data_IF_361415183901
#
_entry.id   IF_361415183901
#
_cell.length_a   1.000
_cell.length_b   1.000
_cell.length_c   1.000
_cell.angle_alpha   90.00
_cell.angle_beta   90.00
_cell.angle_gamma   90.00
#
_symmetry.space_group_name_H-M   'P 1'
#
loop_
_entity.id
_entity.type
_entity.pdbx_description
1 polymer ?
#
# COMPACT_ATOMS: atom_id res chain seq x y z
N UNK A 1 9.31 -53.79 78.69
CA UNK A 1 8.03 -53.12 79.13
C UNK A 1 7.15 -52.44 77.86
N UNK A 2 6.16 -53.28 77.54
CA UNK A 2 5.98 -54.25 77.34
C UNK A 2 4.30 -54.40 77.81
N UNK A 3 3.43 -54.24 76.46
CA UNK A 3 2.28 -53.80 76.36
C UNK A 3 1.78 -52.43 76.48
N UNK A 4 0.39 -51.97 75.78
CA UNK A 4 -0.38 -52.97 75.06
C UNK A 4 -1.20 -51.76 74.08
N UNK A 5 -2.17 -52.17 73.34
CA UNK A 5 -2.67 -51.15 72.06
C UNK A 5 -4.23 -51.02 72.67
N UNK A 6 -5.38 -50.93 71.93
CA UNK A 6 -6.08 -49.83 72.77
C UNK A 6 -7.64 -49.90 72.86
N UNK A 7 -8.40 -49.20 72.98
CA UNK A 7 -10.47 -49.42 72.42
C UNK A 7 -10.59 -47.61 72.36
N UNK A 8 -11.89 -47.48 71.36
CA UNK A 8 -12.01 -46.65 71.07
C UNK A 8 -13.82 -46.06 71.45
N UNK A 9 -14.72 -44.81 71.30
CA UNK A 9 -16.11 -44.88 70.58
C UNK A 9 -15.88 -43.76 69.66
N UNK A 10 -17.56 -43.50 69.08
CA UNK A 10 -17.81 -44.28 68.12
C UNK A 10 -18.47 -43.76 66.76
N UNK A 11 -19.37 -44.53 65.91
CA UNK A 11 -20.11 -44.61 64.64
C UNK A 11 -20.88 -42.84 64.41
N UNK A 12 -20.99 -42.91 63.22
CA UNK A 12 -21.84 -42.54 62.77
C UNK A 12 -21.95 -43.62 60.98
N UNK A 13 -23.05 -43.58 60.22
CA UNK A 13 -23.06 -44.19 59.45
C UNK A 13 -24.02 -43.75 58.24
N UNK A 14 -23.70 -44.56 57.24
CA UNK A 14 -24.39 -44.74 55.38
C UNK A 14 -24.12 -44.00 54.67
N UNK A 15 -23.96 -44.26 53.23
CA UNK A 15 -24.35 -43.66 52.00
C UNK A 15 -23.55 -44.23 50.96
N UNK A 16 -23.34 -45.37 50.51
CA UNK A 16 -22.73 -45.81 48.84
C UNK A 16 -23.87 -45.67 48.11
N UNK A 17 -22.77 -45.09 47.06
CA UNK A 17 -22.93 -45.73 45.59
C UNK A 17 -22.44 -44.96 44.20
N UNK A 18 -21.51 -45.56 43.17
CA UNK A 18 -21.06 -45.71 42.07
C UNK A 18 -22.36 -45.81 41.08
N UNK A 19 -22.78 -44.45 40.04
CA UNK A 19 -23.27 -44.94 38.92
C UNK A 19 -23.34 -43.44 38.25
N UNK A 20 -23.63 -43.46 36.75
CA UNK A 20 -23.36 -42.42 36.20
C UNK A 20 -25.02 -41.94 35.81
N UNK A 21 -25.35 -40.49 35.41
CA UNK A 21 -25.51 -40.71 34.33
C UNK A 21 -26.01 -38.41 33.91
N UNK A 22 -25.80 -38.26 32.90
CA UNK A 22 -26.07 -37.19 32.27
C UNK A 22 -26.90 -35.67 32.75
N UNK A 23 -26.68 -34.81 32.25
CA UNK A 23 -26.72 -33.15 31.87
C UNK A 23 -27.85 -32.38 33.46
N UNK A 24 -27.86 -31.15 33.99
CA UNK A 24 -27.11 -30.06 33.28
C UNK A 24 -26.73 -29.19 34.60
N UNK A 25 -26.57 -28.00 34.51
CA UNK A 25 -26.22 -26.96 33.70
C UNK A 25 -25.08 -26.06 34.43
N UNK A 26 -24.29 -25.39 33.42
CA UNK A 26 -23.83 -23.94 33.17
C UNK A 26 -23.89 -22.75 34.07
N UNK A 27 -22.82 -21.96 33.50
CA UNK A 27 -22.48 -20.65 33.92
C UNK A 27 -21.12 -20.28 35.71
N UNK A 28 -20.24 -20.58 35.68
CA UNK A 28 -19.16 -19.16 36.34
C UNK A 28 -18.13 -19.02 35.35
N UNK A 29 -16.81 -18.00 35.59
CA UNK A 29 -16.14 -17.51 34.58
C UNK A 29 -15.47 -18.62 34.12
N UNK A 30 -15.01 -18.51 32.67
CA UNK A 30 -14.32 -16.92 32.03
C UNK A 30 -13.13 -16.75 31.89
N UNK A 31 -12.07 -16.13 31.50
CA UNK A 31 -10.98 -15.47 31.22
C UNK A 31 -9.51 -15.93 31.47
N UNK A 32 -9.35 -16.78 30.18
CA UNK A 32 -8.18 -17.33 29.53
C UNK A 32 -8.46 -17.39 27.93
N UNK A 33 -9.04 -16.64 27.41
CA UNK A 33 -8.34 -16.21 25.74
C UNK A 33 -7.24 -15.71 25.82
N UNK A 34 -6.18 -16.76 26.20
CA UNK A 34 -4.48 -16.00 25.32
C UNK A 34 -5.17 -15.25 23.77
N UNK A 35 -5.73 -14.55 23.83
CA UNK A 35 -5.32 -13.34 22.06
C UNK A 35 -4.26 -13.31 22.57
N UNK A 36 -2.98 -14.19 21.41
CA UNK A 36 -2.08 -13.43 20.94
C UNK A 36 -2.60 -12.41 19.97
N UNK A 37 -1.69 -11.08 21.00
CA UNK A 37 -1.48 -10.10 20.26
C UNK A 37 -1.30 -10.31 19.04
N UNK A 38 -1.39 -10.09 17.83
CA UNK A 38 -0.88 -9.89 16.10
C UNK A 38 0.63 -9.10 16.36
N UNK A 39 1.71 -9.63 15.72
CA UNK A 39 2.61 -9.20 16.05
C UNK A 39 2.74 -7.81 15.38
N UNK A 40 3.96 -6.85 16.30
CA UNK A 40 4.08 -5.94 15.99
C UNK A 40 4.55 -4.84 14.68
N UNK A 41 4.07 -5.57 13.46
CA UNK A 41 4.04 -6.02 12.36
C UNK A 41 3.61 -4.72 11.94
N UNK A 42 3.49 -3.67 10.64
CA UNK A 42 3.55 -2.64 9.99
C UNK A 42 3.33 -3.40 8.62
N UNK A 43 1.48 -3.09 8.24
CA UNK A 43 1.09 -3.50 6.74
C UNK A 43 1.42 -1.90 5.95
N UNK A 44 1.57 -2.55 4.49
CA UNK A 44 1.92 -1.68 3.42
C UNK A 44 0.86 -0.43 2.96
N UNK A 45 0.81 0.78 3.06
CA UNK A 45 -0.05 1.43 2.89
C UNK A 45 -1.16 1.39 1.47
N UNK A 46 -0.86 0.91 0.54
CA UNK A 46 -1.48 -0.23 -0.46
C UNK A 46 -1.24 -1.04 -1.23
N UNK A 47 -1.89 -1.64 -1.91
CA UNK A 47 -1.13 -2.54 -2.94
C UNK A 47 -1.67 -2.70 -4.58
N UNK A 48 -1.14 -2.78 -5.48
CA UNK A 48 0.24 -3.68 -5.61
C UNK A 48 1.16 -3.34 -5.11
N UNK A 49 2.41 -4.41 -4.39
CA UNK A 49 3.70 -4.21 -3.90
C UNK A 49 4.14 -4.13 -5.24
N UNK A 50 5.78 -3.39 -5.41
CA UNK A 50 6.30 -3.09 -6.32
C UNK A 50 7.77 -3.77 -6.02
N UNK A 51 8.30 -4.53 -6.87
CA UNK A 51 9.38 -4.97 -6.67
C UNK A 51 10.86 -3.82 -6.68
N UNK A 52 11.66 -3.57 -5.69
CA UNK A 52 12.46 -2.04 -5.77
C UNK A 52 13.79 -2.98 -5.15
N UNK A 53 14.86 -2.11 -5.18
CA UNK A 53 15.89 -1.99 -4.97
C UNK A 53 16.74 -0.56 -4.45
N UNK A 54 17.70 -0.66 -3.80
CA UNK A 54 18.48 1.25 -3.91
C UNK A 54 19.71 0.65 -3.71
N UNK A 55 20.41 1.79 -3.83
CA UNK A 55 21.85 1.75 -4.73
C UNK A 55 22.92 2.78 -4.43
N UNK A 56 24.20 3.26 -4.46
CA UNK A 56 25.48 3.37 -4.54
C UNK A 56 26.43 3.55 -4.85
N UNK A 57 27.37 4.65 -5.06
CA UNK A 57 28.75 4.15 -5.16
C UNK A 57 29.11 2.87 -5.20
N UNK A 58 28.53 2.38 -4.11
CA UNK A 58 29.14 0.66 -3.53
C UNK A 58 29.15 -0.78 -4.52
N UNK A 59 27.75 -0.39 -5.41
CA UNK A 59 27.77 -0.99 -6.61
C UNK A 59 28.48 -1.27 -7.46
N UNK A 60 28.97 0.18 -7.78
CA UNK A 60 29.42 0.29 -8.85
C UNK A 60 28.79 0.62 -10.61
N UNK A 61 29.44 0.46 -11.33
CA UNK A 61 28.63 -0.23 -12.77
C UNK A 61 27.66 -1.05 -12.77
N UNK A 62 26.46 -0.69 -13.15
CA UNK A 62 25.24 -1.93 -13.24
C UNK A 62 24.65 -1.99 -14.77
N UNK A 63 24.43 -3.15 -14.67
CA UNK A 63 23.20 -3.54 -15.83
C UNK A 63 21.98 -3.43 -15.79
N UNK A 64 21.41 -2.21 -15.67
CA UNK A 64 19.80 -2.22 -15.54
C UNK A 64 18.65 -2.79 -16.35
N UNK A 65 18.99 -3.01 -17.26
CA UNK A 65 18.24 -4.29 -18.07
C UNK A 65 18.34 -5.50 -17.86
N UNK A 66 19.36 -6.23 -17.42
CA UNK A 66 19.86 -7.37 -16.49
C UNK A 66 18.59 -7.14 -14.99
N UNK A 67 18.91 -6.09 -14.50
CA UNK A 67 18.42 -5.81 -13.33
C UNK A 67 16.21 -5.61 -13.74
N UNK A 68 16.33 -4.82 -14.54
CA UNK A 68 14.36 -4.82 -14.42
C UNK A 68 14.29 -6.26 -15.05
N UNK A 69 15.21 -7.05 -15.79
CA UNK A 69 14.57 -8.19 -16.76
C UNK A 69 14.87 -9.47 -15.49
N UNK A 70 15.40 -9.30 -14.37
CA UNK A 70 15.32 -10.24 -12.89
C UNK A 70 14.33 -9.50 -11.91
N UNK A 71 13.56 -8.82 -12.50
CA UNK A 71 12.17 -8.43 -11.94
C UNK A 71 12.44 -6.78 -11.43
N UNK A 72 13.09 -5.88 -11.30
CA UNK A 72 13.39 -4.65 -10.76
C UNK A 72 12.20 -4.08 -11.34
N UNK A 73 11.39 -3.29 -10.38
CA UNK A 73 10.47 -2.05 -10.95
C UNK A 73 11.01 -0.81 -10.74
N UNK A 74 11.38 -1.06 -9.37
CA UNK A 74 12.06 0.41 -8.62
C UNK A 74 13.25 0.59 -8.44
N UNK A 75 13.91 1.55 -8.58
CA UNK A 75 15.57 2.01 -8.08
C UNK A 75 14.88 3.58 -7.18
N UNK A 76 15.97 3.12 -5.90
CA UNK A 76 16.44 4.31 -5.54
C UNK A 76 18.06 4.36 -5.75
N UNK A 77 17.90 5.86 -5.75
CA UNK A 77 19.81 5.85 -5.74
C UNK A 77 19.90 7.15 -4.92
N UNK A 78 21.38 6.58 -4.40
CA UNK A 78 21.76 8.05 -3.40
C UNK A 78 22.07 8.99 -4.10
N UNK A 79 21.70 10.32 -4.11
CA UNK A 79 22.44 11.51 -4.89
C UNK A 79 23.00 12.04 -3.52
N UNK A 80 23.17 12.43 -2.93
CA UNK A 80 24.13 13.14 -1.84
C UNK A 80 24.35 12.40 -0.56
N UNK A 81 25.03 13.25 0.23
CA UNK A 81 25.76 12.93 1.81
C UNK A 81 25.69 13.83 2.30
N UNK A 82 25.56 14.71 3.19
CA UNK A 82 26.21 15.78 4.31
C UNK A 82 25.37 17.04 3.73
N UNK A 83 26.45 18.25 3.85
CA UNK A 83 26.22 19.18 3.07
C UNK A 83 26.81 19.43 1.52
N UNK A 84 27.67 18.78 1.65
CA UNK A 84 28.39 18.77 -0.27
C UNK A 84 28.90 17.41 -0.83
N UNK A 85 28.60 16.33 -0.54
CA UNK A 85 28.82 14.55 -0.77
C UNK A 85 27.59 14.35 -2.09
N UNK A 86 28.45 14.45 -3.04
CA UNK A 86 27.56 14.18 -4.50
C UNK A 86 28.06 12.26 -4.41
N UNK A 87 26.88 11.80 -4.52
CA UNK A 87 27.37 10.31 -5.48
C UNK A 87 27.89 9.87 -6.29
N UNK A 88 29.48 9.22 -6.59
CA UNK A 88 30.00 9.15 -7.84
C UNK A 88 29.28 8.64 -9.00
N UNK A 89 27.91 7.63 -8.59
CA UNK A 89 27.76 7.01 -10.10
C UNK A 89 26.52 7.76 -9.79
N UNK A 90 25.78 8.36 -9.32
CA UNK A 90 24.32 9.32 -9.32
C UNK A 90 24.09 9.40 -10.63
N UNK A 91 25.05 10.08 -11.30
CA UNK A 91 24.51 10.38 -13.06
C UNK A 91 24.98 9.10 -14.23
N UNK A 92 25.45 8.23 -14.00
CA UNK A 92 25.64 7.27 -14.66
C UNK A 92 24.38 6.05 -14.08
N UNK A 93 24.18 6.05 -12.84
CA UNK A 93 23.14 5.35 -12.39
C UNK A 93 21.65 5.72 -13.13
N UNK A 94 21.37 7.03 -12.81
CA UNK A 94 19.83 7.75 -13.51
C UNK A 94 19.82 7.32 -15.25
N UNK A 95 20.80 7.67 -15.62
CA UNK A 95 20.78 7.01 -17.22
C UNK A 95 21.14 5.41 -17.55
N UNK A 96 21.34 5.45 -16.72
CA UNK A 96 21.17 3.30 -16.66
C UNK A 96 19.80 3.06 -16.59
N UNK A 97 19.18 3.23 -14.89
CA UNK A 97 17.74 3.32 -14.63
C UNK A 97 16.52 3.84 -15.77
N UNK A 98 16.70 5.21 -16.49
CA UNK A 98 16.23 6.27 -17.23
C UNK A 98 15.97 5.13 -18.37
N UNK A 99 17.11 4.74 -19.07
CA UNK A 99 17.13 3.82 -20.29
C UNK A 99 16.75 2.56 -20.07
N UNK A 100 16.55 1.61 -19.06
CA UNK A 100 15.79 0.51 -18.73
C UNK A 100 14.84 0.87 -18.73
N UNK A 101 13.82 2.26 -18.60
CA UNK A 101 12.88 2.02 -18.14
C UNK A 101 12.18 1.57 -16.68
N UNK A 102 13.34 1.46 -15.69
CA UNK A 102 12.67 1.83 -14.22
C UNK A 102 12.03 3.08 -13.66
N UNK A 103 11.05 3.04 -12.83
CA UNK A 103 11.00 4.10 -11.83
C UNK A 103 11.62 4.29 -10.81
N UNK A 104 11.94 5.67 -10.71
CA UNK A 104 13.35 6.36 -10.53
C UNK A 104 13.07 6.79 -8.98
N UNK A 105 13.48 6.59 -7.39
CA UNK A 105 13.37 7.75 -6.49
C UNK A 105 15.34 8.06 -6.31
N UNK A 106 15.17 9.07 -5.47
CA UNK A 106 16.63 8.99 -4.93
C UNK A 106 16.64 9.69 -3.10
N UNK A 107 17.68 8.99 -2.84
CA UNK A 107 17.89 9.26 -1.37
C UNK A 107 18.84 10.27 -1.09
N UNK A 108 18.64 11.09 0.20
CA UNK A 108 19.82 11.76 0.83
C UNK A 108 20.79 11.12 2.37
N UNK A 109 21.73 10.82 2.19
CA UNK A 109 22.54 10.57 3.34
C UNK A 109 22.51 11.58 4.62
N UNK A 110 21.96 11.73 5.70
CA UNK A 110 21.89 12.67 6.29
C UNK A 110 22.83 12.38 7.49
N UNK A 111 24.00 13.79 7.66
CA UNK A 111 24.98 13.82 8.33
C UNK A 111 24.79 15.47 9.16
N UNK A 112 23.33 15.72 9.45
CA UNK A 112 22.93 17.21 10.24
C UNK A 112 22.66 16.70 11.64
N UNK A 113 23.92 17.49 12.65
CA UNK A 113 23.45 17.19 14.17
C UNK A 113 22.70 18.34 14.73
N UNK A 114 22.27 18.91 14.01
CA UNK A 114 21.48 20.36 14.42
C UNK A 114 20.20 20.96 13.23
N UNK A 115 19.35 21.38 13.75
CA UNK A 115 18.11 21.67 12.47
C UNK A 115 18.13 23.04 11.48
N UNK A 116 19.82 23.63 11.61
CA UNK A 116 20.14 24.11 10.76
C UNK A 116 21.11 24.14 9.90
N UNK A 117 22.15 22.96 10.12
CA UNK A 117 22.17 21.80 8.97
C UNK A 117 21.35 20.89 8.30
N UNK A 118 20.41 20.52 9.07
CA UNK A 118 19.80 19.59 8.29
C UNK A 118 18.99 20.34 7.13
N UNK A 119 18.22 21.61 6.79
CA UNK A 119 17.62 22.30 6.82
C UNK A 119 19.29 23.39 4.84
N UNK A 120 20.60 23.24 5.29
CA UNK A 120 21.68 23.23 4.53
C UNK A 120 21.96 21.82 3.50
N UNK A 121 21.65 20.71 4.60
CA UNK A 121 21.63 19.75 3.75
C UNK A 121 20.31 19.47 2.47
N UNK A 122 18.98 19.60 3.05
CA UNK A 122 17.53 19.68 2.18
C UNK A 122 17.87 20.90 1.21
N UNK A 123 18.78 22.19 1.17
CA UNK A 123 18.71 22.87 0.29
C UNK A 123 20.20 22.37 -1.02
N UNK A 124 21.02 21.64 -0.73
CA UNK A 124 21.87 20.66 -1.29
C UNK A 124 21.43 19.56 -2.13
N UNK A 125 20.57 18.53 -1.40
CA UNK A 125 19.61 17.65 -2.23
C UNK A 125 18.83 17.96 -3.19
N UNK A 126 18.11 19.08 -2.44
CA UNK A 126 17.14 20.12 -3.66
C UNK A 126 17.84 20.39 -4.84
N UNK A 127 18.92 21.21 -4.84
CA UNK A 127 20.05 21.21 -6.11
C UNK A 127 20.33 20.22 -6.86
N UNK A 128 20.35 19.12 -6.06
CA UNK A 128 21.03 18.00 -6.74
C UNK A 128 19.47 17.60 -7.85
N UNK A 129 18.46 17.57 -7.56
CA UNK A 129 16.87 16.97 -7.77
C UNK A 129 16.60 18.18 -8.58
N UNK A 130 16.77 19.40 -8.82
CA UNK A 130 16.33 20.50 -9.80
C UNK A 130 16.87 19.49 -11.38
N UNK A 131 17.94 18.74 -11.73
CA UNK A 131 18.40 18.69 -12.85
C UNK A 131 18.09 17.46 -13.61
N UNK A 132 17.01 16.58 -12.42
CA UNK A 132 16.66 14.91 -12.60
C UNK A 132 15.04 15.07 -12.91
N UNK A 133 14.75 14.23 -13.77
CA UNK A 133 13.25 13.81 -13.94
C UNK A 133 13.10 12.13 -13.41
N UNK A 134 12.36 11.95 -11.98
CA UNK A 134 12.48 11.02 -11.80
C UNK A 134 10.50 10.59 -11.36
N UNK A 135 10.63 9.60 -10.81
CA UNK A 135 8.95 9.32 -10.32
C UNK A 135 8.49 9.24 -8.51
N UNK A 136 9.56 8.92 -8.15
CA UNK A 136 9.39 8.42 -6.83
C UNK A 136 9.82 9.82 -5.62
N UNK A 137 9.33 10.10 -4.71
CA UNK A 137 9.32 10.78 -3.45
C UNK A 137 11.20 10.91 -3.01
N UNK A 138 11.60 12.56 -3.10
CA UNK A 138 12.89 12.06 -2.80
C UNK A 138 12.72 11.69 -0.74
N UNK A 139 13.73 11.01 -0.61
CA UNK A 139 14.04 10.54 1.07
C UNK A 139 14.76 11.10 1.41
N UNK A 140 14.97 11.88 2.56
CA UNK A 140 15.88 11.49 3.84
C UNK A 140 15.86 9.99 4.41
N UNK A 141 17.32 10.29 4.39
CA UNK A 141 18.15 8.80 4.85
C UNK A 141 18.57 9.09 6.03
N UNK A 142 18.29 8.17 6.81
CA UNK A 142 18.30 8.46 8.91
C UNK A 142 19.08 7.23 9.26
N UNK A 143 20.54 7.02 9.12
CA UNK A 143 21.30 5.99 9.93
C UNK A 143 21.87 6.27 11.10
N UNK A 144 22.03 7.57 11.41
CA UNK A 144 23.33 8.19 12.70
C UNK A 144 22.24 9.34 13.05
N UNK A 145 22.01 8.69 14.07
CA UNK A 145 21.21 9.33 15.24
C UNK A 145 21.89 9.25 17.01
N UNK A 146 23.03 8.64 16.91
CA UNK A 146 23.52 7.70 18.49
C UNK A 146 24.36 9.63 18.94
N UNK A 147 23.54 9.20 20.34
CA UNK A 147 24.34 10.78 21.36
C UNK A 147 22.56 11.44 21.09
N UNK A 148 22.12 11.55 20.07
CA UNK A 148 20.21 12.53 19.77
C UNK A 148 19.64 12.39 21.27
N UNK A 149 19.04 13.00 21.57
CA UNK A 149 17.96 12.72 22.31
C UNK A 149 16.38 12.37 21.13
N UNK A 150 15.05 11.34 21.37
CA UNK A 150 14.22 11.64 20.11
C UNK A 150 13.80 12.84 19.79
N UNK A 151 13.62 14.15 20.70
CA UNK A 151 13.12 15.90 20.26
C UNK A 151 14.18 16.04 19.43
N UNK A 152 15.53 15.89 20.02
CA UNK A 152 16.60 16.27 18.61
C UNK A 152 16.21 15.54 16.89
N UNK A 153 16.17 14.54 17.56
CA UNK A 153 16.25 13.36 16.30
C UNK A 153 14.87 14.11 15.42
N UNK A 154 14.18 14.07 15.86
CA UNK A 154 12.62 14.45 15.51
C UNK A 154 12.92 16.21 15.04
N UNK A 155 13.52 16.86 15.25
CA UNK A 155 13.60 18.17 15.44
C UNK A 155 14.69 18.62 13.84
N UNK A 156 15.51 17.54 13.59
CA UNK A 156 16.43 17.49 13.10
C UNK A 156 15.95 16.63 11.59
N UNK A 157 15.26 16.00 11.64
CA UNK A 157 14.33 14.85 10.79
C UNK A 157 13.31 15.96 9.96
N UNK A 158 12.49 17.03 10.71
CA UNK A 158 11.03 17.32 10.25
C UNK A 158 11.65 18.60 9.63
N UNK A 159 13.18 19.44 10.28
CA UNK A 159 13.79 20.69 9.55
C UNK A 159 14.33 20.25 7.94
N UNK A 160 14.70 18.98 7.93
CA UNK A 160 15.27 18.67 6.80
C UNK A 160 13.86 18.08 5.83
N UNK A 161 12.78 17.69 6.16
CA UNK A 161 11.37 17.46 5.50
C UNK A 161 10.91 18.41 4.70
N UNK A 162 10.62 19.49 5.77
CA UNK A 162 9.88 20.76 5.94
C UNK A 162 10.83 22.13 4.60
N UNK A 163 12.33 21.82 4.90
CA UNK A 163 12.88 22.78 3.78
C UNK A 163 12.49 21.82 2.21
N UNK A 164 13.04 20.57 2.36
CA UNK A 164 12.82 19.99 1.16
C UNK A 164 11.57 19.49 0.64
N UNK A 165 10.28 19.93 0.93
CA UNK A 165 8.96 20.01 0.74
C UNK A 165 8.51 21.46 0.08
N UNK A 166 9.11 22.26 0.74
CA UNK A 166 9.07 23.97 0.57
C UNK A 166 9.91 23.64 -0.97
N UNK A 167 11.05 23.41 -1.21
CA UNK A 167 11.35 23.51 -2.22
C UNK A 167 11.55 22.87 -3.47
N UNK A 168 10.73 21.43 -3.30
CA UNK A 168 10.64 20.48 -4.65
C UNK A 168 8.90 21.01 -4.73
N UNK A 169 8.40 21.60 -3.95
CA UNK A 169 6.19 21.34 -4.00
C UNK A 169 6.10 19.90 -3.50
N UNK A 170 6.80 19.15 -3.24
CA UNK A 170 6.13 17.57 -2.88
C UNK A 170 6.18 17.13 -1.64
N UNK A 171 5.47 16.32 -1.08
CA UNK A 171 5.91 15.58 0.08
C UNK A 171 6.79 14.88 0.12
N UNK A 172 8.12 14.86 0.56
CA UNK A 172 9.13 13.96 0.69
C UNK A 172 8.91 12.62 1.60
N UNK A 173 9.84 11.75 1.46
CA UNK A 173 9.55 10.59 2.51
C UNK A 173 10.65 10.35 3.41
N UNK A 174 10.89 9.57 4.83
CA UNK A 174 11.49 9.20 5.11
C UNK A 174 12.26 7.68 5.38
N UNK A 175 13.73 7.56 4.88
CA UNK A 175 13.54 6.14 5.70
C UNK A 175 14.82 5.91 6.62
N UNK A 176 14.08 4.71 7.77
CA UNK A 176 15.26 4.73 8.80
C UNK A 176 15.08 3.35 9.09
N UNK A 177 15.86 2.95 10.33
CA UNK A 177 16.04 1.39 10.66
C UNK A 177 14.21 1.47 11.25
N UNK A 178 13.57 0.31 11.38
CA UNK A 178 12.26 0.24 12.23
C UNK A 178 11.97 0.08 13.82
N UNK A 179 13.01 0.14 14.37
CA UNK A 179 13.79 0.47 15.64
C UNK A 179 13.90 1.85 15.82
N UNK A 180 14.42 2.57 15.25
CA UNK A 180 14.54 4.62 15.17
C UNK A 180 13.33 4.74 14.67
N UNK A 181 12.20 4.31 13.83
CA UNK A 181 10.77 5.08 13.69
C UNK A 181 10.29 4.50 15.05
N UNK A 182 10.54 3.72 15.43
CA UNK A 182 9.79 2.98 16.67
C UNK A 182 10.17 4.01 18.41
N UNK A 183 11.34 4.41 18.34
CA UNK A 183 11.95 5.18 19.81
C UNK A 183 12.59 6.23 19.60
N UNK A 184 12.89 6.84 17.81
CA UNK A 184 13.50 7.95 18.29
C UNK A 184 12.84 9.27 17.70
N UNK A 185 12.07 8.29 16.43
CA UNK A 185 11.20 9.66 15.54
C UNK A 185 9.86 9.77 16.63
N UNK A 186 9.28 10.99 16.70
CA UNK A 186 8.20 10.93 16.86
C UNK A 186 6.55 11.80 16.12
N UNK A 187 5.65 12.54 16.60
CA UNK A 187 4.72 11.99 15.61
C UNK A 187 4.82 13.81 14.66
N UNK A 188 5.73 14.64 14.84
CA UNK A 188 5.88 15.47 14.41
C UNK A 188 6.98 15.07 12.85
N UNK A 189 7.32 13.73 12.83
CA UNK A 189 8.06 13.12 11.62
C UNK A 189 6.90 12.43 10.89
N UNK A 190 6.07 11.30 12.00
CA UNK A 190 5.47 10.64 11.26
C UNK A 190 4.02 11.10 10.36
N UNK A 191 4.28 12.04 9.72
CA UNK A 191 3.22 13.11 8.87
C UNK A 191 3.95 12.56 7.72
N UNK A 192 4.97 12.43 7.33
CA UNK A 192 5.50 11.79 5.94
C UNK A 192 5.55 10.67 5.83
N UNK A 193 5.59 9.84 4.95
CA UNK A 193 5.50 8.19 4.35
C UNK A 193 6.99 7.61 4.72
N UNK A 194 6.86 6.32 5.29
CA UNK A 194 7.72 6.05 6.03
C UNK A 194 8.24 4.75 4.97
N UNK A 195 9.54 4.10 4.81
CA UNK A 195 10.53 3.74 4.28
C UNK A 195 11.37 2.87 5.20
N UNK A 196 10.93 2.12 5.59
CA UNK A 196 11.44 1.03 6.90
C UNK A 196 12.42 0.11 7.08
N UNK A 197 13.61 0.17 7.43
CA UNK A 197 14.50 -1.16 7.02
C UNK A 197 14.41 -2.23 8.50
N UNK A 198 14.12 -3.79 8.19
CA UNK A 198 13.89 -4.65 9.08
C UNK A 198 14.34 -5.85 8.57
N UNK A 199 15.59 -6.68 8.89
CA UNK A 199 15.57 -7.63 8.10
C UNK A 199 15.32 -8.84 8.88
N UNK A 200 14.87 -9.83 7.86
CA UNK A 200 14.11 -11.52 7.96
C UNK A 200 12.52 -11.60 8.63
N UNK A 201 12.02 -10.70 8.78
CA UNK A 201 11.05 -10.55 9.10
C UNK A 201 10.00 -10.54 7.23
N UNK A 202 8.65 -10.64 7.54
CA UNK A 202 7.83 -10.15 6.54
C UNK A 202 6.97 -8.91 6.11
N UNK A 203 7.51 -8.82 6.85
CA UNK A 203 7.11 -7.39 7.59
C UNK A 203 7.97 -6.15 8.57
N UNK A 204 7.53 -4.92 8.72
CA UNK A 204 8.66 -3.92 9.46
C UNK A 204 8.35 -3.86 10.64
N UNK A 205 8.59 -3.81 11.90
CA UNK A 205 8.39 -4.09 13.05
C UNK A 205 8.51 -2.62 13.75
N UNK A 206 7.54 -1.64 13.15
CA UNK A 206 6.79 -0.61 14.10
C UNK A 206 5.85 -0.39 15.02
N UNK A 207 6.79 0.13 16.20
CA UNK A 207 5.61 0.08 17.06
C UNK A 207 4.76 1.32 17.67
N UNK A 208 5.14 2.33 16.80
CA UNK A 208 4.87 3.61 16.98
C UNK A 208 4.65 4.96 15.95
N UNK A 209 3.84 5.94 16.40
CA UNK A 209 3.85 6.97 15.47
C UNK A 209 3.29 6.89 13.77
N UNK A 210 3.84 6.08 13.05
CA UNK A 210 3.03 5.27 11.60
C UNK A 210 2.11 4.30 12.26
N UNK A 211 1.38 4.48 10.69
CA UNK A 211 0.14 2.90 10.69
C UNK A 211 0.32 2.56 9.68
N UNK A 212 1.02 2.72 8.17
CA UNK A 212 1.43 2.02 7.34
C UNK A 212 2.70 2.37 6.74
N UNK A 213 3.43 1.33 6.00
CA UNK A 213 4.55 1.84 5.06
C UNK A 213 4.12 2.34 3.85
N UNK A 214 5.30 3.03 3.10
CA UNK A 214 5.25 3.28 1.63
C UNK A 214 6.71 1.93 1.23
N UNK A 215 7.51 2.20 1.54
CA UNK A 215 8.58 1.39 1.44
C UNK A 215 8.74 0.51 2.52
N UNK A 216 9.07 -0.95 2.04
CA UNK A 216 10.09 -1.94 3.23
C UNK A 216 11.51 -2.32 2.84
N UNK A 217 12.94 -2.28 2.96
CA UNK A 217 14.02 -2.77 2.96
C UNK A 217 14.35 -3.70 3.55
N UNK A 218 14.08 -5.06 2.95
CA UNK A 218 13.60 -6.43 4.23
C UNK A 218 14.86 -7.40 4.00
N UNK A 219 16.04 -6.97 3.42
CA UNK A 219 17.63 -7.58 3.36
C UNK A 219 18.93 -6.56 2.54
N UNK A 220 19.75 -6.63 3.46
CA UNK A 220 21.48 -5.54 2.83
C UNK A 220 21.69 -6.62 1.72
N UNK A 221 20.96 -7.53 1.88
CA UNK A 221 22.35 -8.96 1.03
C UNK A 221 21.41 -9.63 0.20
N UNK A 222 20.62 -9.04 -0.85
CA UNK A 222 19.84 -9.26 -1.93
C UNK A 222 20.89 -9.46 -2.97
N UNK A 223 21.00 -10.24 -4.06
CA UNK A 223 21.26 -10.39 -5.48
C UNK A 223 20.58 -10.12 -6.55
N UNK A 224 21.08 -9.18 -7.17
CA UNK A 224 19.84 -8.59 -8.27
C UNK A 224 21.17 -8.94 -9.74
N UNK A 225 20.89 -9.52 -10.88
CA UNK A 225 21.16 -9.88 -12.22
C UNK A 225 21.77 -8.21 -12.79
N UNK A 226 22.98 -8.56 -12.81
CA UNK A 226 23.72 -7.01 -13.68
C UNK A 226 24.48 -5.73 -12.01
N UNK A 227 24.32 -6.15 -10.84
CA UNK A 227 24.58 -5.43 -10.49
C UNK A 227 25.56 -6.27 -9.62
N UNK A 228 26.76 -5.39 -9.24
CA UNK A 228 27.72 -6.05 -8.51
C UNK A 228 27.92 -6.01 -7.16
N UNK A 229 28.02 -6.85 -6.18
CA UNK A 229 28.24 -7.27 -5.09
C UNK A 229 26.72 -7.93 -4.50
N UNK A 230 26.61 -7.46 -2.89
CA UNK A 230 25.10 -7.70 -2.44
C UNK A 230 24.42 -5.88 -2.95
N UNK A 231 22.87 -6.53 -2.51
CA UNK A 231 22.26 -4.98 -3.25
C UNK A 231 21.02 -5.41 -1.86
N UNK A 232 20.41 -4.11 -1.56
CA UNK A 232 19.36 -3.67 -0.75
C UNK A 232 18.16 -3.93 -1.28
N UNK A 233 17.96 -4.36 -0.53
CA UNK A 233 16.44 -5.08 -1.67
C UNK A 233 15.18 -4.88 -1.32
N UNK A 234 14.04 -3.75 -1.49
CA UNK A 234 13.04 -3.67 -1.47
C UNK A 234 11.47 -4.07 -1.89
N UNK A 235 10.43 -3.55 -0.86
CA UNK A 235 8.61 -3.64 -1.43
C UNK A 235 8.36 -2.25 -1.20
N UNK A 236 7.85 -1.64 -2.53
CA UNK A 236 7.54 -0.51 -2.31
C UNK A 236 5.95 -0.36 -2.76
N UNK A 237 5.24 0.62 -2.16
CA UNK A 237 3.68 0.31 -2.44
C UNK A 237 3.50 1.69 -3.12
N UNK A 238 2.24 2.05 -3.65
CA UNK A 238 2.10 3.34 -4.83
C UNK A 238 2.19 4.75 -3.77
N UNK A 239 2.50 4.51 -2.62
CA UNK A 239 2.31 6.04 -2.31
C UNK A 239 3.86 6.44 -2.47
N UNK A 240 4.87 5.40 -2.73
CA UNK A 240 5.98 5.92 -2.90
C UNK A 240 6.58 7.32 -4.33
N UNK A 241 5.27 7.14 -4.66
CA UNK A 241 4.98 7.73 -5.98
C UNK A 241 4.59 9.22 -5.76
N UNK A 242 5.43 10.47 -6.53
CA UNK A 242 4.07 12.11 -6.91
C UNK A 242 3.03 11.65 -6.98
N UNK A 243 2.50 12.82 -6.94
CA UNK A 243 1.03 13.16 -7.81
C UNK A 243 1.74 13.56 -9.59
N UNK A 244 2.04 12.80 -10.26
CA UNK A 244 1.45 11.41 -10.54
C UNK A 244 2.44 10.41 -10.58
N UNK A 245 2.46 8.69 -10.25
CA UNK A 245 2.22 7.85 -10.72
C UNK A 245 0.72 7.16 -10.44
N UNK A 246 -0.56 7.32 -11.41
CA UNK A 246 -1.45 7.07 -11.73
C UNK A 246 -1.77 5.35 -11.73
N UNK A 247 -1.20 5.03 -10.49
CA UNK A 247 -2.47 3.55 -10.56
C UNK A 247 -3.77 4.38 -10.82
N UNK A 248 -5.05 3.45 -11.46
CA UNK A 248 -5.93 4.04 -12.42
C UNK A 248 -6.75 4.70 -11.43
N UNK A 249 -7.71 6.00 -12.11
CA UNK A 249 -9.17 6.15 -11.89
C UNK A 249 -9.54 4.75 -12.18
N UNK A 250 -9.66 3.98 -11.08
CA UNK A 250 -10.07 2.45 -10.57
C UNK A 250 -11.49 2.99 -10.32
N UNK A 251 -12.33 3.15 -10.68
CA UNK A 251 -13.73 3.53 -10.96
C UNK A 251 -14.33 2.23 -10.17
N UNK A 252 -14.52 2.41 -9.12
CA UNK A 252 -14.56 0.90 -8.25
C UNK A 252 -16.25 0.86 -8.18
N UNK A 253 -16.36 -0.32 -8.81
CA UNK A 253 -17.72 -0.89 -9.16
C UNK A 253 -18.41 -1.78 -8.01
N UNK A 254 -19.23 -1.55 -7.48
CA UNK A 254 -20.00 -2.42 -6.44
C UNK A 254 -20.55 -3.02 -7.32
N UNK A 255 -20.81 -4.44 -7.17
CA UNK A 255 -21.57 -5.75 -8.18
C UNK A 255 -22.93 -5.24 -7.42
N UNK A 256 -23.98 -5.42 -8.57
CA UNK A 256 -25.46 -4.94 -8.11
C UNK A 256 -26.28 -6.32 -8.03
N UNK A 257 -27.52 -6.40 -7.55
CA UNK A 257 -28.04 -7.85 -8.02
C UNK A 257 -28.60 -8.09 -9.27
N UNK A 258 -28.20 -9.01 -10.40
CA UNK A 258 -28.46 -9.16 -11.58
C UNK A 258 -27.19 -8.37 -12.57
N UNK A 259 -26.04 -7.82 -11.94
CA UNK A 259 -24.59 -7.67 -12.81
C UNK A 259 -24.16 -9.03 -13.23
N UNK A 260 -23.39 -8.80 -14.15
CA UNK A 260 -22.46 -10.10 -14.54
C UNK A 260 -20.52 -8.99 -15.28
N UNK A 261 -19.79 -9.81 -15.01
CA UNK A 261 -18.91 -9.75 -15.51
C UNK A 261 -18.73 -9.05 -17.03
N UNK A 262 -19.19 -9.56 -17.54
CA UNK A 262 -19.34 -9.42 -19.30
C UNK A 262 -20.24 -8.03 -19.13
N UNK A 263 -21.34 -7.34 -18.76
CA UNK A 263 -22.23 -6.70 -18.59
C UNK A 263 -21.40 -5.52 -17.77
N UNK A 264 -20.64 -5.50 -16.74
CA UNK A 264 -19.76 -4.53 -15.97
C UNK A 264 -18.30 -4.21 -17.56
N UNK A 265 -18.20 -5.39 -17.84
CA UNK A 265 -16.67 -5.01 -18.84
C UNK A 265 -17.26 -4.20 -20.03
N UNK A 266 -18.32 -4.42 -20.71
CA UNK A 266 -19.32 -3.76 -21.43
C UNK A 266 -19.38 -2.38 -21.36
N UNK A 267 -19.86 -2.34 -20.26
CA UNK A 267 -20.39 -1.27 -19.72
C UNK A 267 -19.42 -0.12 -19.88
N UNK A 268 -18.08 -0.40 -18.97
CA UNK A 268 -16.94 0.34 -18.87
C UNK A 268 -15.97 -0.41 -20.03
N UNK A 269 -16.48 -0.29 -21.37
CA UNK A 269 -14.94 -0.50 -22.25
C UNK A 269 -13.98 -1.15 -22.40
N UNK A 270 -14.10 -2.24 -21.08
CA UNK A 270 -12.94 -3.77 -20.84
C UNK A 270 -13.68 -4.77 -21.61
N UNK A 271 -12.77 -5.93 -21.49
CA UNK A 271 -13.17 -7.25 -21.45
C UNK A 271 -12.91 -8.03 -20.11
N UNK A 272 -13.81 -9.23 -20.21
CA UNK A 272 -13.90 -9.88 -18.95
C UNK A 272 -12.78 -10.51 -18.89
N UNK A 273 -11.96 -10.40 -19.30
CA UNK A 273 -10.51 -11.40 -19.30
C UNK A 273 -9.72 -9.85 -18.34
N UNK A 274 -9.63 -9.00 -18.81
CA UNK A 274 -9.17 -8.07 -18.24
C UNK A 274 -9.42 -7.62 -17.02
N UNK A 275 -10.88 -7.84 -16.68
CA UNK A 275 -11.33 -7.27 -15.31
C UNK A 275 -11.54 -8.75 -14.29
N UNK A 276 -11.50 -9.96 -14.92
CA UNK A 276 -11.39 -10.84 -13.66
C UNK A 276 -9.90 -11.03 -13.22
N UNK A 277 -8.64 -10.90 -14.26
CA UNK A 277 -7.45 -10.78 -14.01
C UNK A 277 -7.18 -9.61 -12.74
N UNK A 278 -7.87 -8.33 -13.05
CA UNK A 278 -7.44 -7.17 -12.06
C UNK A 278 -7.86 -7.56 -10.71
N UNK A 279 -8.73 -8.47 -10.49
CA UNK A 279 -9.66 -8.89 -9.63
C UNK A 279 -9.50 -9.94 -9.14
N UNK A 280 -8.42 -10.70 -9.76
CA UNK A 280 -7.61 -12.31 -9.37
C UNK A 280 -9.19 -13.16 -9.24
N UNK A 281 -10.12 -13.17 -10.11
CA UNK A 281 -11.34 -13.87 -9.88
C UNK A 281 -11.16 -15.13 -11.20
N UNK A 282 -11.03 -15.93 -10.35
CA UNK A 282 -11.14 -17.32 -10.93
C UNK A 282 -12.30 -18.02 -11.72
N UNK A 283 -13.35 -17.76 -11.15
CA UNK A 283 -14.40 -18.00 -12.74
C UNK A 283 -15.11 -16.79 -12.36
N UNK A 284 -14.90 -16.06 -14.06
CA UNK A 284 -15.78 -15.32 -14.01
C UNK A 284 -17.38 -15.15 -14.38
N UNK A 285 -17.87 -16.30 -14.52
CA UNK A 285 -19.15 -15.90 -14.53
C UNK A 285 -19.97 -15.95 -12.81
N UNK A 286 -18.42 -16.24 -11.93
CA UNK A 286 -19.19 -15.95 -10.24
C UNK A 286 -18.45 -14.66 -9.84
N UNK A 287 -20.05 -14.12 -9.79
CA UNK A 287 -19.88 -12.24 -8.90
C UNK A 287 -20.86 -12.24 -8.08
N UNK A 288 -20.30 -11.14 -6.77
CA UNK A 288 -21.68 -11.64 -5.68
C UNK A 288 -21.94 -9.94 -5.09
N UNK A 289 -23.21 -10.16 -5.28
CA UNK A 289 -23.84 -8.16 -5.38
C UNK A 289 -23.10 -8.17 -3.79
N UNK A 290 -22.88 -6.23 -3.71
CA UNK A 290 -21.94 -6.17 -2.67
C UNK A 290 -20.38 -6.06 -2.54
N UNK A 291 -19.79 -6.96 -3.86
CA UNK A 291 -18.53 -7.33 -4.01
C UNK A 291 -18.28 -6.00 -4.96
N UNK A 292 -16.54 -5.11 -3.98
CA UNK A 292 -16.11 -4.32 -4.84
C UNK A 292 -15.24 -4.82 -6.14
N UNK A 293 -15.28 -4.38 -7.58
CA UNK A 293 -14.38 -4.23 -8.54
C UNK A 293 -13.48 -3.11 -8.67
N UNK A 294 -11.99 -3.74 -9.01
CA UNK A 294 -11.38 -2.35 -9.65
C UNK A 294 -11.36 -2.83 -11.35
N UNK A 295 -11.71 -1.43 -11.38
CA UNK A 295 -11.87 -1.14 -13.00
C UNK A 295 -10.16 -1.12 -13.55
N UNK A 296 -10.30 -1.05 -14.58
CA UNK A 296 -8.88 -0.81 -15.97
C UNK A 296 -8.73 0.82 -15.90
N UNK A 297 -7.69 0.79 -16.31
CA UNK A 297 -7.77 2.67 -16.83
C UNK A 297 -8.10 3.10 -17.53
N UNK A 298 -8.86 4.16 -17.65
CA UNK A 298 -9.30 4.79 -19.29
C UNK A 298 -10.78 4.12 -19.35
N UNK A 299 -11.06 3.49 -18.36
CA UNK A 299 -12.40 2.14 -18.78
C UNK A 299 -13.77 3.32 -17.61
N UNK A 300 -13.64 4.77 -18.28
CA UNK A 300 -14.52 5.44 -18.22
C UNK A 300 -16.16 4.66 -18.50
N UNK A 301 -17.34 4.74 -17.78
CA UNK A 301 -18.39 4.44 -18.80
C UNK A 301 -18.70 4.72 -19.86
N UNK A 302 -18.53 4.25 -20.82
CA UNK A 302 -19.16 4.35 -22.15
C UNK A 302 -20.52 4.74 -22.63
N UNK A 303 -20.61 6.17 -23.35
CA UNK A 303 -21.94 6.62 -23.98
C UNK A 303 -22.39 5.91 -24.61
N UNK A 304 -22.87 4.83 -24.27
CA UNK A 304 -23.04 3.37 -25.35
C UNK A 304 -24.27 3.75 -26.02
N UNK A 305 -25.24 2.99 -26.90
CA UNK A 305 -26.07 3.19 -27.71
C UNK A 305 -27.26 1.78 -27.45
N UNK A 306 -28.64 2.56 -27.22
CA UNK A 306 -29.73 1.87 -26.98
C UNK A 306 -30.52 1.66 -28.02
N UNK A 307 -30.99 0.77 -29.40
CA UNK A 307 -31.98 0.31 -30.13
C UNK A 307 -32.94 -0.10 -29.15
N UNK A 308 -34.06 1.17 -29.53
CA UNK A 308 -35.25 0.64 -28.89
C UNK A 308 -35.86 -0.23 -29.68
N UNK A 309 -36.78 -1.12 -28.80
CA UNK A 309 -37.27 -2.69 -28.88
C UNK A 309 -38.87 -2.23 -28.82
N UNK A 310 -39.83 -3.13 -29.81
CA UNK A 310 -41.50 -2.88 -29.75
C UNK A 310 -41.65 -3.72 -27.90
N UNK A 311 -42.58 -2.17 -27.49
CA UNK A 311 -42.90 -2.44 -26.09
C UNK A 311 -41.65 -1.76 -25.19
N UNK A 312 -40.85 -1.55 -25.50
CA UNK A 312 -39.71 -0.22 -24.78
C UNK A 312 -40.50 0.91 -24.35
N UNK A 313 -40.42 1.94 -23.63
CA UNK A 313 -40.33 3.26 -22.56
C UNK A 313 -39.11 3.85 -22.65
N UNK A 314 -38.95 5.01 -22.23
CA UNK A 314 -37.95 5.62 -21.65
C UNK A 314 -37.94 5.85 -20.38
N UNK A 315 -39.11 5.74 -19.97
CA UNK A 315 -38.95 5.23 -18.57
C UNK A 315 -38.40 3.63 -18.10
N UNK A 316 -38.56 2.61 -18.59
CA UNK A 316 -37.88 1.34 -18.46
C UNK A 316 -36.50 1.47 -18.83
N UNK A 317 -36.28 2.26 -20.24
CA UNK A 317 -34.86 2.10 -20.57
C UNK A 317 -33.81 3.05 -19.59
N UNK A 318 -34.60 3.84 -18.93
CA UNK A 318 -33.93 4.78 -17.76
C UNK A 318 -33.63 3.91 -16.72
N UNK A 319 -34.51 3.42 -15.99
CA UNK A 319 -34.47 2.42 -14.90
C UNK A 319 -33.48 1.39 -15.41
N UNK A 320 -33.87 0.97 -16.37
CA UNK A 320 -32.36 -0.16 -16.81
C UNK A 320 -31.27 0.21 -16.70
N UNK A 321 -31.05 1.14 -17.24
CA UNK A 321 -29.77 1.90 -17.16
C UNK A 321 -29.10 3.48 -16.37
N UNK A 322 -29.78 2.91 -14.48
CA UNK A 322 -29.81 3.93 -14.17
C UNK A 322 -29.81 5.62 -14.24
N UNK A 323 -30.61 5.66 -15.35
CA UNK A 323 -29.98 7.21 -15.36
C UNK A 323 -31.54 7.41 -14.92
N UNK A 324 -32.35 8.93 -15.29
CA UNK A 324 -33.19 9.67 -15.36
C UNK A 324 -34.21 9.66 -16.40
N UNK A 325 -35.47 9.52 -17.02
CA UNK A 325 -36.33 9.72 -18.34
C UNK A 325 -35.64 11.35 -18.58
N UNK A 326 -35.51 12.54 -17.67
CA UNK A 326 -35.18 13.85 -17.80
C UNK A 326 -33.91 13.91 -18.71
N UNK A 327 -32.71 13.27 -17.98
CA UNK A 327 -31.52 13.23 -18.41
C UNK A 327 -31.47 11.82 -19.41
N UNK A 328 -31.96 10.95 -19.75
CA UNK A 328 -32.16 10.38 -21.07
C UNK A 328 -33.27 11.16 -22.50
N UNK A 329 -34.00 12.14 -22.44
CA UNK A 329 -34.33 12.71 -22.98
C UNK A 329 -33.63 13.84 -23.60
N UNK A 330 -32.92 14.67 -22.54
CA UNK A 330 -32.04 15.86 -23.08
C UNK A 330 -31.32 15.46 -23.86
N UNK A 331 -30.21 14.11 -23.89
CA UNK A 331 -28.99 13.50 -24.37
C UNK A 331 -28.98 13.67 -25.72
N UNK A 332 -30.86 13.06 -26.14
CA UNK A 332 -30.89 12.51 -27.01
C UNK A 332 -32.26 13.39 -27.62
N UNK A 333 -32.41 14.89 -27.52
CA UNK A 333 -33.21 16.04 -27.74
C UNK A 333 -34.40 15.43 -28.37
N UNK A 334 -34.90 14.30 -27.51
CA UNK A 334 -36.29 13.97 -27.57
C UNK A 334 -37.26 15.20 -26.73
N UNK A 335 -38.61 15.86 -27.46
CA UNK A 335 -39.14 16.88 -27.15
C UNK A 335 -40.42 16.10 -26.31
N UNK A 336 -40.84 15.10 -26.63
CA UNK A 336 -41.97 14.12 -26.17
C UNK A 336 -41.24 12.81 -25.46
N UNK A 337 -41.05 12.74 -24.20
CA UNK A 337 -40.33 11.39 -23.91
C UNK A 337 -41.47 9.91 -23.52
N UNK A 338 -42.71 10.30 -23.65
CA UNK A 338 -43.73 9.15 -24.13
C UNK A 338 -43.82 8.71 -25.33
N UNK A 339 -42.70 9.30 -26.35
CA UNK A 339 -42.72 8.65 -27.79
C UNK A 339 -41.38 8.27 -28.25
N UNK A 340 -40.78 6.91 -27.93
CA UNK A 340 -40.17 6.48 -28.57
C UNK A 340 -40.17 5.77 -29.84
N UNK A 341 -39.61 5.06 -31.21
CA UNK A 341 -39.98 4.00 -32.06
C UNK A 341 -38.71 2.93 -31.79
N UNK A 342 -39.39 1.40 -32.04
CA UNK A 342 -39.05 0.82 -32.29
C UNK A 342 -37.74 0.71 -33.31
N UNK A 343 -36.69 0.46 -33.32
CA UNK A 343 -35.85 0.39 -34.28
C UNK A 343 -34.53 1.83 -34.12
N UNK A 344 -35.08 3.18 -33.16
CA UNK A 344 -34.86 4.06 -32.97
C UNK A 344 -33.30 3.89 -32.04
N UNK A 345 -32.27 4.80 -32.23
CA UNK A 345 -31.06 4.75 -31.59
C UNK A 345 -30.80 5.64 -30.48
N UNK A 346 -30.75 5.36 -29.26
CA UNK A 346 -30.93 5.99 -28.13
C UNK A 346 -29.19 6.52 -27.48
N UNK A 347 -28.69 7.64 -27.55
CA UNK A 347 -27.11 7.46 -26.35
C UNK A 347 -28.09 7.12 -25.19
N UNK A 348 -26.87 6.75 -24.37
CA UNK A 348 -27.10 6.28 -22.80
C UNK A 348 -26.47 7.46 -22.35
N UNK A 349 -26.48 7.97 -21.33
CA UNK A 349 -25.37 8.96 -20.74
C UNK A 349 -24.39 7.62 -19.80
N UNK A 350 -23.13 8.26 -19.53
CA UNK A 350 -22.18 7.54 -18.87
C UNK A 350 -22.95 7.20 -17.33
#
# INVERSE_FOLDING_TARGET
MGGTEPVPPILSWKGCSILRRFLTALLLCAGLLATAMPALALEPSSRPLYAGMDISVYQGEVDFNAARDDGIEVVYIRAGYGSGGVDAYLQSHYQGARAAGLHIGFYHFLYARTAAEARAEARFFAAQLSELTYDCRPVLDIEELSGLSSAQASAIAAAFLEELESLTGQPPMVYTSAYDASHMLDSSVARWPLWAADYGPSQPHVTANWTSWAGFQYTDRGTVSGVSGYVDRDSFTAEIFFSEAPAPGADTYTVRRGDTLWGIARRYSTTVSALASLNHIANPDLIYPGQVLNLPRGAAPSAGTYTVRQGDTLWGIARRYNTTVSALASLNRIANPNLIYPGQVLRLPA
#
